data_IF_834077960236
#
_entry.id   IF_834077960236
#
_cell.length_a   1.000
_cell.length_b   1.000
_cell.length_c   1.000
_cell.angle_alpha   90.00
_cell.angle_beta   90.00
_cell.angle_gamma   90.00
#
_symmetry.space_group_name_H-M   'P 1'
#
loop_
_entity.id
_entity.type
_entity.pdbx_description
1 polymer ?
#
# COMPACT_ATOMS: atom_id res chain seq x y z
N UNK A 1 -13.80 18.93 3.50
CA UNK A 1 -12.17 19.23 3.71
C UNK A 1 -11.99 19.95 2.51
N UNK A 2 -10.86 20.94 2.64
CA UNK A 2 -10.41 21.83 1.48
C UNK A 2 -9.16 21.24 1.04
N UNK A 3 -9.03 21.10 -0.40
CA UNK A 3 -7.81 20.23 -1.08
C UNK A 3 -7.03 20.65 -0.51
N UNK A 4 -6.26 21.87 -0.15
CA UNK A 4 -5.16 22.05 0.14
C UNK A 4 -4.78 21.60 1.89
N UNK A 5 -5.65 20.81 3.12
CA UNK A 5 -5.60 19.91 3.73
C UNK A 5 -4.58 19.08 3.40
N UNK A 6 -5.21 18.36 2.52
CA UNK A 6 -4.31 17.20 2.26
C UNK A 6 -3.45 17.10 1.58
N UNK A 7 -2.35 16.08 1.93
CA UNK A 7 -1.17 15.51 1.93
C UNK A 7 -0.43 14.67 1.13
N UNK A 8 0.72 14.41 0.41
CA UNK A 8 1.00 13.32 0.10
C UNK A 8 1.93 12.75 0.82
N UNK A 9 1.95 11.56 1.16
CA UNK A 9 3.10 10.92 2.06
C UNK A 9 3.77 10.23 0.11
N UNK A 10 4.82 10.47 0.27
CA UNK A 10 6.17 9.76 -0.30
C UNK A 10 6.03 8.30 -0.79
N UNK A 11 6.17 7.62 0.63
CA UNK A 11 6.40 6.29 1.02
C UNK A 11 4.79 5.83 0.62
N UNK A 12 3.42 6.26 0.39
CA UNK A 12 2.39 6.01 -0.05
C UNK A 12 2.16 6.08 -1.29
N UNK A 13 2.77 7.01 -1.74
CA UNK A 13 2.46 7.20 -3.48
C UNK A 13 3.50 6.40 -3.93
N UNK A 14 4.62 5.95 -3.78
CA UNK A 14 5.74 5.02 -4.32
C UNK A 14 5.30 3.84 -4.48
N UNK A 15 3.82 3.03 -3.50
CA UNK A 15 3.27 1.86 -3.37
C UNK A 15 2.38 2.25 -5.09
N UNK A 16 1.81 3.26 -5.44
CA UNK A 16 0.81 3.25 -6.48
C UNK A 16 1.74 3.15 -8.01
N UNK A 17 1.53 2.25 -9.28
CA UNK A 17 1.90 2.59 -10.09
C UNK A 17 1.70 3.42 -10.68
N UNK A 18 2.41 4.60 -11.62
CA UNK A 18 2.37 5.42 -12.02
C UNK A 18 1.44 5.19 -13.80
N UNK A 19 0.92 6.51 -13.68
CA UNK A 19 0.15 6.33 -15.05
C UNK A 19 1.35 6.88 -16.43
N UNK A 20 1.36 6.49 -17.40
CA UNK A 20 1.70 6.88 -18.77
C UNK A 20 1.17 8.25 -18.65
N UNK A 21 1.48 9.52 -19.60
CA UNK A 21 1.32 10.52 -19.47
C UNK A 21 0.12 10.38 -20.57
N UNK A 22 0.37 9.63 -21.53
CA UNK A 22 -1.65 9.69 -22.26
C UNK A 22 -2.36 9.42 -21.11
N UNK A 23 -2.20 8.23 -20.54
CA UNK A 23 -2.91 7.76 -19.15
C UNK A 23 -3.36 9.28 -18.60
N UNK A 24 -2.75 10.25 -17.96
CA UNK A 24 -2.66 10.70 -17.23
C UNK A 24 -3.77 11.63 -18.02
N UNK A 25 -3.44 12.11 -18.88
CA UNK A 25 -4.36 13.03 -19.71
C UNK A 25 -5.53 13.20 -20.14
N UNK A 26 -5.48 11.77 -20.59
CA UNK A 26 -7.22 10.78 -20.44
C UNK A 26 -7.82 11.19 -18.97
N UNK A 27 -7.43 11.27 -18.29
CA UNK A 27 -7.89 11.11 -16.96
C UNK A 27 -7.93 12.46 -16.81
N UNK A 28 -7.40 13.53 -16.85
CA UNK A 28 -7.30 14.73 -16.38
C UNK A 28 -8.41 15.14 -17.71
N UNK A 29 -8.56 14.77 -18.94
CA UNK A 29 -9.75 15.33 -20.15
C UNK A 29 -11.01 14.65 -19.35
N UNK A 30 -11.54 13.17 -18.88
CA UNK A 30 -12.35 12.67 -18.49
C UNK A 30 -13.11 13.71 -17.27
N UNK A 31 -12.38 13.86 -16.48
CA UNK A 31 -12.34 14.66 -15.08
C UNK A 31 -13.16 16.44 -15.43
N UNK A 32 -12.68 16.55 -16.03
CA UNK A 32 -12.82 18.20 -16.90
C UNK A 32 -14.09 18.16 -17.40
N UNK A 33 -14.52 16.82 -18.22
CA UNK A 33 -15.34 16.88 -19.56
C UNK A 33 -16.99 16.56 -18.45
N UNK A 34 -16.58 15.98 -17.26
CA UNK A 34 -17.60 15.19 -16.59
C UNK A 34 -18.06 16.33 -14.94
N UNK A 35 -16.91 17.49 -15.16
CA UNK A 35 -16.81 18.76 -14.48
C UNK A 35 -17.30 18.10 -12.54
N UNK A 36 -16.91 17.33 -12.42
CA UNK A 36 -16.60 16.46 -10.92
C UNK A 36 -15.95 15.22 -10.96
N UNK A 37 -15.16 14.86 -9.76
CA UNK A 37 -14.46 14.17 -9.17
C UNK A 37 -15.29 12.79 -9.11
N UNK A 38 -15.47 11.30 -9.62
CA UNK A 38 -16.56 11.03 -9.69
C UNK A 38 -16.40 10.06 -8.75
N UNK A 39 -14.88 9.23 -8.78
CA UNK A 39 -14.21 8.79 -6.71
C UNK A 39 -13.67 9.25 -6.27
N UNK A 40 -14.41 9.25 -5.02
CA UNK A 40 -13.46 9.53 -3.91
C UNK A 40 -11.78 9.49 -3.75
N UNK A 41 -11.85 10.42 -3.17
CA UNK A 41 -10.07 10.23 -2.37
C UNK A 41 -9.87 9.55 -1.30
N UNK A 42 -9.30 8.54 -1.20
CA UNK A 42 -9.31 8.06 0.06
C UNK A 42 -8.24 8.37 0.97
N UNK A 43 -8.64 8.66 2.03
CA UNK A 43 -7.57 9.32 2.99
C UNK A 43 -7.31 8.77 4.37
N UNK A 44 -6.29 9.27 4.96
CA UNK A 44 -5.93 8.72 6.14
C UNK A 44 -5.16 9.87 7.32
N UNK A 45 -6.01 10.40 8.07
CA UNK A 45 -5.07 11.48 9.00
C UNK A 45 -4.89 12.65 7.81
N UNK A 46 -5.79 13.22 7.01
CA UNK A 46 -5.36 14.42 5.65
C UNK A 46 -4.30 13.78 4.53
N UNK A 47 -4.04 12.32 5.16
CA UNK A 47 -3.04 11.92 3.80
C UNK A 47 -3.17 11.21 2.95
N UNK A 48 -3.50 11.30 1.63
CA UNK A 48 -3.86 10.72 0.44
C UNK A 48 -3.28 8.96 0.57
N UNK A 49 -4.24 8.42 0.16
CA UNK A 49 -3.86 6.42 0.47
C UNK A 49 -4.34 6.29 -1.25
N UNK A 50 -5.35 6.72 -2.12
CA UNK A 50 -5.96 6.27 -2.95
C UNK A 50 -6.03 7.49 -3.63
N UNK A 51 -6.07 7.81 -5.43
CA UNK A 51 -6.24 9.06 -6.20
C UNK A 51 -5.03 10.35 -5.86
N UNK A 52 -4.06 9.65 -5.96
CA UNK A 52 -2.93 10.78 -6.03
C UNK A 52 -2.85 11.48 -7.21
N UNK A 53 -3.36 10.94 -8.65
CA UNK A 53 -3.48 11.10 -9.97
C UNK A 53 -4.83 12.61 -9.89
N UNK A 54 -5.55 12.22 -9.10
CA UNK A 54 -6.66 12.62 -9.20
C UNK A 54 -6.49 14.10 -8.68
N UNK A 55 -5.82 13.62 -7.33
CA UNK A 55 -5.69 15.03 -6.09
C UNK A 55 -4.45 16.02 -7.27
N UNK A 56 -3.45 15.58 -7.86
CA UNK A 56 -2.79 16.48 -9.35
C UNK A 56 -3.54 17.22 -9.77
N UNK A 57 -4.98 16.68 -10.48
CA UNK A 57 -5.71 16.97 -11.19
C UNK A 57 -6.29 18.19 -11.07
N UNK A 58 -7.22 18.24 -9.81
CA UNK A 58 -7.23 19.06 -8.66
C UNK A 58 -6.64 20.01 -8.30
N UNK A 59 -5.37 20.11 -7.85
CA UNK A 59 -4.67 21.63 -8.21
C UNK A 59 -4.81 22.16 -9.28
N UNK A 60 -4.83 21.53 -10.40
CA UNK A 60 -5.07 22.52 -11.64
C UNK A 60 -6.46 23.06 -11.93
N UNK A 61 -7.30 22.43 -11.29
CA UNK A 61 -8.17 22.36 -11.67
C UNK A 61 -9.48 22.91 -10.24
N UNK A 62 -8.92 23.42 -9.57
CA UNK A 62 -9.27 23.80 -8.05
C UNK A 62 -11.25 24.29 -8.21
N UNK A 63 -12.04 24.57 -9.56
CA UNK A 63 -13.27 24.36 -9.14
C UNK A 63 -14.05 23.54 -9.21
N UNK A 64 -13.37 22.31 -9.58
CA UNK A 64 -13.93 20.85 -9.93
C UNK A 64 -14.06 20.26 -8.38
N UNK A 65 -15.36 19.78 -8.16
CA UNK A 65 -16.23 19.30 -6.73
C UNK A 65 -15.28 17.84 -6.79
N UNK A 66 -15.04 17.49 -5.52
CA UNK A 66 -14.89 15.95 -4.96
C UNK A 66 -15.26 16.01 -3.97
N UNK A 67 -14.83 14.61 -3.51
CA UNK A 67 -15.08 14.01 -2.51
C UNK A 67 -14.10 13.56 -1.69
N UNK A 68 -13.92 13.37 -0.37
CA UNK A 68 -13.05 12.40 0.54
C UNK A 68 -13.70 11.07 1.28
N UNK A 69 -13.42 10.22 1.28
CA UNK A 69 -13.56 8.86 2.07
C UNK A 69 -12.13 9.01 2.98
N UNK A 70 -12.57 8.68 4.35
CA UNK A 70 -11.48 8.58 5.52
C UNK A 70 -11.55 7.00 5.84
N UNK A 71 -10.40 6.43 6.01
CA UNK A 71 -10.20 4.97 6.61
C UNK A 71 -9.40 5.36 8.07
N UNK A 72 -9.52 4.42 8.90
CA UNK A 72 -8.56 4.26 9.92
C UNK A 72 -7.82 3.20 10.22
N UNK A 73 -6.86 3.63 10.44
CA UNK A 73 -5.82 2.40 10.27
C UNK A 73 -4.92 2.80 11.86
N UNK A 74 -4.50 1.64 12.97
CA UNK A 74 -3.96 1.50 13.95
C UNK A 74 -2.36 2.11 14.07
N UNK A 75 -2.01 2.04 12.76
CA UNK A 75 -0.73 2.67 12.61
C UNK A 75 -0.29 2.58 10.50
N UNK A 76 0.72 3.38 10.39
CA UNK A 76 1.37 3.34 8.89
C UNK A 76 1.06 1.97 8.01
N UNK A 77 1.89 1.34 8.96
CA UNK A 77 2.12 -0.52 8.37
C UNK A 77 0.48 -1.17 7.81
N UNK A 78 -0.25 -0.80 8.95
CA UNK A 78 -1.60 -1.22 8.27
C UNK A 78 -2.25 -0.47 6.51
N UNK A 79 -1.51 0.68 6.93
CA UNK A 79 -2.33 1.56 6.31
C UNK A 79 -1.48 1.37 4.38
N UNK A 80 -0.33 1.09 4.74
CA UNK A 80 0.43 0.32 3.62
C UNK A 80 0.20 -0.74 2.94
N UNK A 81 -0.23 -1.91 3.96
CA UNK A 81 -0.61 -3.10 3.41
C UNK A 81 -1.87 -2.94 2.77
N UNK A 82 -2.82 -1.38 3.60
CA UNK A 82 -4.27 -1.57 2.99
C UNK A 82 -3.93 -1.25 1.11
N UNK A 83 -3.29 -0.15 1.21
CA UNK A 83 -2.99 -0.04 -0.15
C UNK A 83 -2.11 -0.58 -1.18
N UNK A 84 -1.10 -1.65 -0.89
CA UNK A 84 -0.66 -2.64 -1.29
C UNK A 84 -2.49 -3.62 -2.16
N UNK A 85 -3.15 -4.20 -0.99
CA UNK A 85 -4.02 -4.80 -1.40
C UNK A 85 -5.16 -4.07 -2.42
N UNK A 86 -5.31 -2.95 -2.32
CA UNK A 86 -6.03 -1.96 -2.78
C UNK A 86 -5.49 -1.99 -4.79
N UNK A 87 -4.40 -1.92 -4.56
CA UNK A 87 -3.87 -1.65 -5.67
C UNK A 87 -3.43 -3.18 -6.22
N UNK A 88 -3.24 -4.48 -5.83
CA UNK A 88 -3.64 -5.79 -6.64
C UNK A 88 -5.20 -5.90 -6.69
N UNK A 89 -6.08 -5.44 -6.64
CA UNK A 89 -7.51 -5.65 -7.18
C UNK A 89 -7.27 -4.92 -8.44
N UNK A 90 -6.11 -4.29 -9.06
CA UNK A 90 -6.58 -3.67 -10.55
C UNK A 90 -6.37 -4.32 -11.35
N UNK A 91 -7.21 -3.95 -12.79
CA UNK A 91 -6.30 -5.19 -13.92
C UNK A 91 -5.28 -5.14 -14.86
N UNK A 92 -4.47 -3.81 -14.76
CA UNK A 92 -3.76 -3.08 -15.30
C UNK A 92 -2.47 -3.60 -14.82
N UNK A 93 -2.07 -4.52 -13.73
CA UNK A 93 -1.01 -4.94 -13.03
C UNK A 93 0.33 -5.29 -13.96
N UNK A 94 1.29 -5.09 -14.38
CA UNK A 94 2.07 -5.94 -14.63
C UNK A 94 2.52 -7.32 -13.43
N UNK A 95 3.30 -8.07 -14.22
CA UNK A 95 3.54 -9.60 -13.28
C UNK A 95 4.72 -8.71 -11.97
N UNK A 96 5.52 -8.01 -12.68
CA UNK A 96 6.82 -7.31 -11.78
C UNK A 96 5.56 -6.37 -10.64
N UNK A 97 4.81 -5.36 -11.13
CA UNK A 97 4.08 -5.05 -10.18
C UNK A 97 3.63 -5.24 -8.69
N UNK A 98 2.46 -6.32 -9.79
CA UNK A 98 1.87 -7.52 -8.84
C UNK A 98 3.17 -8.33 -7.73
N UNK A 99 4.07 -8.55 -8.18
CA UNK A 99 5.27 -9.16 -7.43
C UNK A 99 5.91 -8.15 -6.36
N UNK A 100 5.60 -7.12 -6.76
CA UNK A 100 6.54 -5.90 -6.22
C UNK A 100 5.58 -5.66 -4.54
N UNK A 101 3.89 -5.20 -5.38
CA UNK A 101 2.96 -5.08 -4.34
C UNK A 101 2.66 -6.19 -3.37
N UNK A 102 2.71 -7.48 -3.56
CA UNK A 102 2.89 -8.26 -3.04
C UNK A 102 4.34 -8.67 -1.90
N UNK A 103 5.04 -8.41 -2.46
CA UNK A 103 6.36 -8.50 -1.66
C UNK A 103 6.35 -7.23 -0.38
N UNK A 104 5.68 -5.89 -0.63
CA UNK A 104 5.59 -4.57 0.42
C UNK A 104 4.09 -5.07 1.28
N UNK A 105 2.98 -5.45 0.69
CA UNK A 105 2.22 -6.20 1.69
C UNK A 105 2.77 -7.10 2.92
N UNK A 106 3.60 -7.75 2.35
CA UNK A 106 3.97 -8.81 3.05
C UNK A 106 5.10 -8.67 4.32
N UNK A 107 5.89 -7.19 3.88
CA UNK A 107 6.89 -6.13 4.66
C UNK A 107 5.98 -5.84 5.14
N UNK A 108 5.10 -4.91 5.31
CA UNK A 108 4.08 -4.26 6.12
C UNK A 108 3.11 -4.61 6.75
N UNK A 109 2.64 -5.84 6.71
CA UNK A 109 1.69 -6.83 7.50
C UNK A 109 2.61 -7.53 9.03
N UNK A 110 3.90 -7.86 8.73
CA UNK A 110 4.87 -8.16 9.27
C UNK A 110 5.21 -7.02 10.18
N UNK A 111 5.60 -5.99 9.88
CA UNK A 111 5.86 -4.58 10.87
C UNK A 111 4.77 -4.59 11.75
N UNK A 112 3.32 -4.45 11.25
CA UNK A 112 2.62 -4.18 11.88
C UNK A 112 2.25 -4.99 12.75
N UNK A 113 2.17 -6.38 12.60
CA UNK A 113 2.33 -7.55 13.74
C UNK A 113 3.50 -7.67 14.36
N UNK A 114 4.38 -7.52 14.29
CA UNK A 114 6.23 -7.69 15.04
C UNK A 114 6.35 -7.03 16.31
N UNK A 115 5.20 -6.03 16.89
CA UNK A 115 4.83 -5.23 17.82
C UNK A 115 4.74 -6.19 19.08
N UNK A 116 4.50 -7.26 19.17
CA UNK A 116 4.38 -8.38 20.36
C UNK A 116 5.40 -9.73 20.50
N UNK A 117 6.80 -9.24 19.80
CA UNK A 117 7.72 -9.75 19.92
C UNK A 117 8.20 -9.55 21.83
N UNK A 118 7.61 -10.17 22.95
CA UNK A 118 8.14 -10.10 23.89
C UNK A 118 9.62 -10.35 24.27
N UNK A 119 10.11 -8.99 24.84
CA UNK A 119 11.74 -9.61 25.17
C UNK A 119 12.34 -11.17 25.83
N UNK A 120 12.70 -11.51 25.70
CA UNK A 120 13.51 -12.92 25.03
C UNK A 120 13.68 -12.85 26.74
N UNK A 121 13.00 -14.15 27.55
CA UNK A 121 13.34 -14.70 29.06
C UNK A 121 14.82 -14.17 29.03
N UNK A 122 14.88 -14.00 30.24
CA UNK A 122 16.44 -13.23 30.48
C UNK A 122 17.33 -14.62 31.06
N UNK A 123 16.60 -15.98 31.77
CA UNK A 123 16.79 -17.18 31.67
C UNK A 123 17.51 -18.13 30.46
N UNK A 124 16.56 -18.45 29.88
CA UNK A 124 16.33 -19.17 28.51
C UNK A 124 16.63 -18.52 27.24
N UNK A 125 16.50 -17.45 27.20
CA UNK A 125 17.13 -16.63 25.89
C UNK A 125 15.60 -17.50 24.94
N UNK A 126 14.68 -17.83 25.49
CA UNK A 126 13.61 -18.27 24.49
C UNK A 126 12.43 -17.53 24.78
N UNK A 127 11.83 -17.29 22.95
CA UNK A 127 10.79 -16.18 23.48
C UNK A 127 9.55 -16.63 23.78
N UNK A 128 9.08 -16.11 24.55
CA UNK A 128 7.82 -16.67 25.12
C UNK A 128 6.23 -16.14 24.67
N UNK A 129 5.72 -16.79 23.45
CA UNK A 129 4.32 -16.20 22.70
C UNK A 129 3.78 -16.52 24.17
N UNK A 130 3.25 -14.79 25.06
CA UNK A 130 1.78 -14.97 25.47
C UNK A 130 0.86 -15.31 25.35
N UNK A 131 0.40 -16.98 25.18
CA UNK A 131 -0.64 -17.19 25.12
C UNK A 131 -1.74 -17.08 25.86
N UNK A 132 -2.74 -15.78 25.84
CA UNK A 132 -3.88 -16.06 26.82
C UNK A 132 -4.98 -16.88 26.37
N UNK A 133 -5.33 -17.57 27.04
CA UNK A 133 -5.49 -18.92 26.82
C UNK A 133 -7.14 -18.76 25.77
N UNK A 134 -7.64 -19.23 24.85
CA UNK A 134 -9.21 -19.76 24.00
C UNK A 134 -8.83 -20.02 22.57
N UNK A 135 -7.91 -19.81 22.24
CA UNK A 135 -7.19 -20.03 20.37
C UNK A 135 -6.48 -21.06 20.30
N UNK A 136 -6.43 -22.40 20.44
CA UNK A 136 -5.94 -23.60 20.06
C UNK A 136 -5.21 -23.85 18.34
N UNK A 137 -5.41 -22.62 17.93
CA UNK A 137 -5.22 -22.11 15.99
C UNK A 137 -4.29 -21.59 16.50
N UNK A 138 -2.83 -22.17 16.02
CA UNK A 138 -1.96 -21.47 15.40
C UNK A 138 -1.78 -20.10 14.71
N UNK A 139 -1.49 -19.35 15.46
CA UNK A 139 -1.91 -18.02 14.40
C UNK A 139 -1.24 -18.19 12.97
N UNK A 140 -2.53 -18.05 11.95
CA UNK A 140 -2.17 -17.80 10.48
C UNK A 140 -1.14 -17.06 9.90
N UNK A 141 0.41 -18.08 9.48
CA UNK A 141 1.63 -17.57 9.11
C UNK A 141 1.06 -16.18 8.10
N UNK A 142 1.78 -14.96 8.12
CA UNK A 142 0.94 -13.56 7.22
C UNK A 142 1.15 -14.07 5.73
N UNK A 143 2.99 -14.99 5.70
CA UNK A 143 2.64 -15.35 4.18
C UNK A 143 1.51 -16.69 3.50
N UNK A 144 0.94 -17.05 4.52
CA UNK A 144 0.24 -18.38 3.82
C UNK A 144 -1.47 -17.04 4.05
N UNK A 145 -1.51 -16.77 4.67
CA UNK A 145 -2.67 -15.43 4.38
C UNK A 145 -2.59 -14.98 3.26
N UNK A 146 -1.19 -14.19 2.80
CA UNK A 146 -1.73 -13.31 1.40
C UNK A 146 -1.15 -14.01 -0.06
N UNK A 147 -0.81 -15.56 0.33
CA UNK A 147 -0.48 -16.36 -0.79
C UNK A 147 -1.85 -17.27 -0.72
N UNK A 148 -2.81 -17.13 0.33
CA UNK A 148 -3.93 -17.80 -0.08
C UNK A 148 -4.90 -16.69 -1.28
N UNK A 149 -4.85 -15.33 -0.47
CA UNK A 149 -5.98 -13.81 -0.95
C UNK A 149 -5.36 -13.69 -2.27
N UNK A 150 -3.99 -14.19 -2.81
CA UNK A 150 -3.59 -13.91 -3.80
C UNK A 150 -3.29 -14.83 -5.09
N UNK A 151 -3.79 -15.58 -4.52
CA UNK A 151 -3.82 -17.76 -5.63
C UNK A 151 -2.19 -17.44 -5.91
N UNK A 152 -1.34 -17.69 -4.76
CA UNK A 152 0.04 -17.97 -5.47
C UNK A 152 0.28 -19.08 -3.91
N UNK A 153 1.74 -19.08 -3.96
CA UNK A 153 2.41 -19.85 -2.98
C UNK A 153 3.11 -18.90 -1.81
N UNK A 154 3.07 -19.49 -0.53
CA UNK A 154 3.60 -19.32 0.74
C UNK A 154 5.63 -18.87 0.19
N UNK A 155 6.02 -19.94 -0.55
CA UNK A 155 7.64 -19.18 -1.43
C UNK A 155 7.25 -18.45 -1.99
N UNK A 156 6.23 -17.99 -3.23
CA UNK A 156 6.31 -16.98 -3.66
C UNK A 156 6.36 -15.62 -3.11
N UNK A 157 5.17 -15.62 -1.60
CA UNK A 157 5.40 -14.00 -1.14
C UNK A 157 6.51 -13.71 -0.32
N UNK A 158 7.41 -14.68 0.07
CA UNK A 158 8.42 -14.82 0.67
C UNK A 158 9.71 -14.38 -0.52
N UNK A 159 9.28 -14.94 -1.69
CA UNK A 159 10.54 -14.53 -2.35
C UNK A 159 9.89 -12.89 -2.97
N UNK A 160 8.91 -12.49 -3.15
CA UNK A 160 8.13 -11.23 -3.33
C UNK A 160 8.66 -10.27 -2.65
N UNK A 161 8.44 -10.45 -1.59
CA UNK A 161 9.66 -9.44 -0.55
C UNK A 161 10.98 -8.99 -0.80
N UNK A 162 11.81 -10.10 -0.53
CA UNK A 162 13.63 -10.18 -1.12
C UNK A 162 13.26 -9.38 -2.51
N UNK A 163 12.28 -9.56 -3.19
CA UNK A 163 12.66 -8.63 -4.88
C UNK A 163 11.90 -7.51 -4.47
N UNK A 164 11.09 -6.90 -3.73
CA UNK A 164 10.47 -5.76 -3.40
C UNK A 164 11.79 -4.98 -2.63
N UNK A 165 12.40 -5.86 -1.64
CA UNK A 165 14.00 -4.79 -1.15
C UNK A 165 14.67 -4.62 -2.12
N UNK A 166 14.83 -5.32 -3.14
CA UNK A 166 15.95 -5.04 -4.30
C UNK A 166 15.60 -4.14 -4.97
N UNK A 167 14.51 -3.90 -5.28
CA UNK A 167 13.79 -2.64 -6.24
C UNK A 167 13.84 -1.79 -5.39
N UNK A 168 13.58 -1.56 -4.46
CA UNK A 168 13.68 -0.20 -3.33
C UNK A 168 15.15 0.45 -3.21
N UNK A 169 15.99 -0.95 -3.13
CA UNK A 169 17.42 -0.72 -3.03
C UNK A 169 17.93 -0.53 -4.46
N UNK A 170 17.54 -0.13 -5.61
CA UNK A 170 17.96 -0.35 -6.54
C UNK A 170 17.54 1.35 -6.91
N UNK A 171 16.24 1.73 -6.82
CA UNK A 171 15.52 3.02 -6.86
C UNK A 171 16.09 3.86 -6.20
N UNK A 172 17.02 3.31 -4.99
CA UNK A 172 17.51 4.48 -3.82
C UNK A 172 19.10 4.96 -4.93
N UNK A 173 19.83 3.64 -5.41
CA UNK A 173 20.47 3.99 -6.04
C UNK A 173 20.81 4.72 -7.36
N UNK A 174 19.72 4.60 -8.64
CA UNK A 174 19.18 4.82 -9.54
C UNK A 174 17.77 5.70 -9.44
N UNK A 175 17.84 6.95 -8.82
CA UNK A 175 16.36 6.92 -8.91
C UNK A 175 15.74 7.57 -10.31
N UNK A 176 14.40 7.07 -10.24
CA UNK A 176 13.44 6.69 -11.62
C UNK A 176 13.87 5.16 -12.25
N UNK A 177 14.41 4.33 -12.06
CA UNK A 177 14.49 3.16 -12.36
C UNK A 177 13.29 2.24 -12.65
N UNK A 178 12.11 2.97 -11.69
CA UNK A 178 11.05 1.84 -11.71
C UNK A 178 10.10 2.54 -12.75
N UNK A 179 10.02 3.44 -13.23
CA UNK A 179 9.58 4.64 -14.37
C UNK A 179 9.22 4.19 -15.60
N UNK A 180 10.92 3.56 -16.27
CA UNK A 180 11.35 2.97 -17.38
C UNK A 180 10.19 1.88 -18.00
#
# INVERSE_FOLDING_TARGET
MDLNDLKIDPEFEEKIPPLTEDEFSLLEQNIVADGEVLDPLIVWNNTILDGHNRYRILKKHPEIPFRTYPKDFSDKYEAIAWICNNQLGRRNLTPEQRRYLIGKRYEAEKASHGGHYTEPDAETGQFTVSLSGEDLRLPERTSEKIAAETNTSRSFVENAERFAKGVDAAEAAVPGIRSG
#
